data_IF_495487323609
#
_entry.id   IF_495487323609
#
_cell.length_a   1.000
_cell.length_b   1.000
_cell.length_c   1.000
_cell.angle_alpha   90.00
_cell.angle_beta   90.00
_cell.angle_gamma   90.00
#
_symmetry.space_group_name_H-M   'P 1'
#
loop_
_entity.id
_entity.type
_entity.pdbx_description
1 polymer ?
#
# COMPACT_ATOMS: atom_id res chain seq x y z
N UNK A 1 16.03 14.95 1.57
CA UNK A 1 15.59 15.62 1.96
C UNK A 1 14.17 14.79 2.94
N UNK A 2 14.13 14.41 4.01
CA UNK A 2 13.06 12.97 4.57
C UNK A 2 11.63 13.03 4.30
N UNK A 3 10.96 12.43 3.23
CA UNK A 3 9.68 12.57 3.19
C UNK A 3 8.61 13.17 4.18
N UNK A 4 8.77 14.62 2.57
CA UNK A 4 7.89 15.78 3.48
C UNK A 4 6.58 16.36 3.21
N UNK A 5 6.28 14.87 2.60
CA UNK A 5 4.83 14.52 2.35
C UNK A 5 4.27 12.92 3.17
N UNK A 6 4.89 12.36 3.91
CA UNK A 6 4.55 11.43 4.39
C UNK A 6 3.95 10.13 3.73
N UNK A 7 4.66 10.04 2.09
CA UNK A 7 4.08 9.29 1.57
C UNK A 7 5.29 7.77 1.79
N UNK A 8 6.54 8.24 1.45
CA UNK A 8 7.14 7.02 1.85
C UNK A 8 7.30 6.30 3.44
N UNK A 9 6.99 6.91 4.30
CA UNK A 9 6.40 6.21 5.76
C UNK A 9 5.41 5.77 5.81
N UNK A 10 4.57 6.03 5.01
CA UNK A 10 3.21 5.70 4.98
C UNK A 10 2.98 4.10 4.46
N UNK A 11 3.54 4.38 2.75
CA UNK A 11 3.54 3.05 2.29
C UNK A 11 4.76 1.86 2.67
N UNK A 12 5.37 2.41 3.40
CA UNK A 12 6.49 1.19 4.14
C UNK A 12 5.86 0.72 5.25
N UNK A 13 4.81 1.45 6.23
CA UNK A 13 4.67 1.03 7.15
C UNK A 13 3.67 0.00 6.98
N UNK A 14 2.78 0.28 5.97
CA UNK A 14 1.59 -0.52 5.30
C UNK A 14 1.85 -1.79 5.11
N UNK A 15 2.75 -1.94 3.70
CA UNK A 15 3.45 -2.74 3.63
C UNK A 15 4.83 -3.98 4.60
N UNK A 16 5.12 -3.18 5.05
CA UNK A 16 5.87 -4.15 6.56
C UNK A 16 4.84 -4.61 7.29
N UNK A 17 3.82 -3.75 7.95
CA UNK A 17 2.57 -4.99 8.51
C UNK A 17 2.01 -5.87 7.75
N UNK A 18 1.87 -6.00 6.30
CA UNK A 18 1.67 -6.83 5.39
C UNK A 18 2.38 -7.90 5.34
N UNK A 19 3.49 -7.49 4.87
CA UNK A 19 4.92 -8.27 5.19
C UNK A 19 5.20 -9.65 6.40
N UNK A 20 4.43 -9.02 7.37
CA UNK A 20 5.01 -9.24 8.82
C UNK A 20 3.66 -10.31 9.15
N UNK A 21 2.52 -9.76 8.29
CA UNK A 21 1.91 -10.79 8.82
C UNK A 21 1.72 -12.09 8.00
N UNK A 22 2.16 -12.02 6.80
CA UNK A 22 2.27 -13.24 5.96
C UNK A 22 3.25 -13.13 4.85
N UNK A 23 3.69 -13.80 4.19
CA UNK A 23 4.68 -13.59 3.30
C UNK A 23 4.23 -13.25 2.43
N UNK A 24 5.17 -12.43 1.22
CA UNK A 24 4.04 -11.84 0.02
C UNK A 24 4.49 -12.41 -1.28
N UNK A 25 5.75 -12.87 -1.07
CA UNK A 25 6.45 -13.81 -2.39
C UNK A 25 5.44 -14.66 -3.00
N UNK A 26 5.67 -14.26 -4.54
CA UNK A 26 4.50 -15.00 -5.22
C UNK A 26 3.04 -14.74 -5.40
N UNK A 27 3.22 -13.67 -4.04
CA UNK A 27 1.34 -13.33 -4.12
C UNK A 27 0.99 -12.33 -5.51
N UNK A 28 -0.17 -12.23 -5.98
CA UNK A 28 -0.52 -10.99 -6.82
C UNK A 28 -1.22 -10.08 -5.56
N UNK A 29 -0.94 -9.21 -5.86
CA UNK A 29 -0.73 -7.74 -5.08
C UNK A 29 -0.93 -6.72 -6.17
N UNK A 30 -2.59 -6.16 -5.50
CA UNK A 30 -3.22 -4.95 -6.23
C UNK A 30 -3.54 -3.93 -5.38
N UNK A 31 -2.69 -2.51 -6.22
CA UNK A 31 -2.81 -1.20 -5.15
C UNK A 31 -4.24 -0.19 -6.23
N UNK A 32 -4.85 -0.35 -5.33
CA UNK A 32 -5.85 0.12 -5.93
C UNK A 32 -5.53 1.78 -5.95
N UNK A 33 -5.83 2.89 -6.54
CA UNK A 33 -5.52 4.70 -6.51
C UNK A 33 -4.12 4.07 -6.64
N UNK A 34 -3.53 3.24 -7.46
CA UNK A 34 -1.77 3.06 -7.11
C UNK A 34 -0.85 4.16 -8.09
N UNK A 35 -1.86 5.02 -8.65
CA UNK A 35 -0.86 6.39 -9.22
C UNK A 35 -0.32 7.41 -8.44
N UNK A 36 -0.68 7.32 -6.77
CA UNK A 36 -0.50 8.95 -6.66
C UNK A 36 0.88 8.34 -5.52
N UNK A 37 1.88 9.46 -4.74
CA UNK A 37 2.63 9.18 -4.07
C UNK A 37 2.57 7.74 -3.50
N UNK A 38 2.04 7.71 -2.50
CA UNK A 38 2.02 6.14 -1.67
C UNK A 38 1.94 4.95 -2.63
N UNK A 39 0.72 5.44 -3.05
CA UNK A 39 0.12 3.97 -4.01
C UNK A 39 1.73 3.23 -5.07
N UNK A 40 2.68 4.16 -5.52
CA UNK A 40 3.49 4.20 -5.99
C UNK A 40 4.83 3.43 -5.81
N UNK A 41 4.98 4.31 -4.42
CA UNK A 41 5.83 3.47 -3.22
C UNK A 41 5.56 2.27 -2.80
N UNK A 42 4.11 2.15 -2.54
CA UNK A 42 3.91 0.98 -1.99
C UNK A 42 3.94 -0.23 -3.17
N UNK A 43 3.48 -0.17 -4.29
CA UNK A 43 3.84 -0.75 -5.72
C UNK A 43 5.32 -1.34 -5.02
N UNK A 44 6.39 -0.37 -5.41
CA UNK A 44 7.17 -1.09 -5.27
C UNK A 44 7.76 -1.88 -3.87
N UNK A 45 7.56 -1.22 -3.02
CA UNK A 45 7.67 -2.18 -1.68
C UNK A 45 7.21 -3.54 -1.77
N UNK A 46 6.25 -3.72 -2.38
CA UNK A 46 5.21 -5.22 -2.65
C UNK A 46 5.83 -5.78 -3.38
N UNK A 47 6.75 -4.94 -4.59
CA UNK A 47 7.48 -5.68 -5.41
C UNK A 47 8.98 -6.04 -4.94
N UNK A 48 9.07 -5.46 -4.08
CA UNK A 48 10.62 -5.63 -3.50
C UNK A 48 10.39 -6.93 -2.28
N UNK A 49 8.87 -7.47 -1.56
CA UNK A 49 8.83 -8.55 -1.08
C UNK A 49 8.26 -9.51 -2.07
N UNK A 50 8.50 -9.57 -3.13
CA UNK A 50 9.04 -10.73 -4.22
C UNK A 50 6.93 -10.71 -4.83
N UNK A 51 6.04 -9.23 -4.23
CA UNK A 51 4.66 -9.58 -5.00
C UNK A 51 4.96 -9.83 -6.18
N UNK A 52 3.93 -10.63 -7.05
CA UNK A 52 3.15 -9.84 -8.20
C UNK A 52 2.53 -8.39 -8.26
N UNK A 53 2.63 -7.07 -8.90
CA UNK A 53 1.85 -6.67 -8.56
C UNK A 53 1.71 -5.61 -9.97
N UNK A 54 0.49 -5.34 -9.47
CA UNK A 54 -0.38 -4.28 -10.32
C UNK A 54 -1.13 -2.83 -9.48
N UNK A 55 -1.34 -1.98 -10.56
CA UNK A 55 -1.83 -0.53 -9.84
C UNK A 55 -3.01 -0.63 -10.49
N UNK A 56 -3.74 0.03 -9.98
CA UNK A 56 -5.35 0.38 -10.51
C UNK A 56 -5.31 2.15 -10.56
N UNK A 57 -5.79 2.86 -11.70
CA UNK A 57 -6.21 4.33 -12.20
C UNK A 57 -7.65 4.18 -12.79
N UNK A 58 -8.41 5.50 -12.52
CA UNK A 58 -9.33 5.87 -13.62
C UNK A 58 -9.55 5.76 -14.57
N UNK A 59 -8.17 5.80 -15.15
CA UNK A 59 -7.58 5.99 -16.65
C UNK A 59 -6.69 5.22 -16.37
N UNK A 60 -7.01 4.27 -18.08
CA UNK A 60 -5.40 3.81 -18.54
C UNK A 60 -4.44 4.47 -18.94
N UNK A 61 -4.88 6.07 -19.57
CA UNK A 61 -3.38 6.67 -19.34
C UNK A 61 -2.51 6.98 -18.27
N UNK A 62 -3.18 7.01 -17.23
CA UNK A 62 -2.72 7.41 -15.78
C UNK A 62 -2.17 6.11 -15.60
N UNK A 63 -2.51 4.95 -15.76
CA UNK A 63 -2.11 3.73 -15.11
C UNK A 63 -0.83 3.59 -16.00
N UNK A 64 -0.50 3.80 -17.24
CA UNK A 64 0.29 3.37 -17.74
C UNK A 64 1.38 4.36 -17.57
N UNK A 65 1.00 5.74 -17.66
CA UNK A 65 2.36 7.02 -17.25
C UNK A 65 2.88 6.32 -15.52
N UNK A 66 2.11 5.71 -14.56
CA UNK A 66 2.11 6.16 -13.18
C UNK A 66 3.47 4.15 -13.47
N UNK A 67 2.83 3.05 -14.11
CA UNK A 67 3.43 1.95 -14.14
C UNK A 67 5.12 2.34 -14.92
N UNK A 68 4.94 3.25 -15.69
CA UNK A 68 6.37 4.06 -16.29
C UNK A 68 6.67 4.54 -15.25
N UNK A 69 6.59 5.09 -14.56
CA UNK A 69 7.64 6.35 -13.73
C UNK A 69 7.74 5.21 -12.51
N UNK A 70 6.81 4.21 -12.32
CA UNK A 70 7.95 3.31 -11.30
C UNK A 70 9.15 2.60 -11.88
N UNK A 71 8.90 2.31 -13.06
CA UNK A 71 9.57 1.31 -13.82
C UNK A 71 11.01 1.93 -14.05
N UNK A 72 10.72 3.43 -14.41
CA UNK A 72 12.05 4.27 -14.57
C UNK A 72 12.88 4.43 -13.14
N UNK A 73 12.01 4.66 -11.74
CA UNK A 73 12.49 5.37 -10.60
C UNK A 73 12.85 3.26 -10.19
N UNK A 74 12.29 2.23 -10.04
CA UNK A 74 12.72 1.35 -9.10
C UNK A 74 12.84 0.08 -9.98
N UNK A 75 12.96 0.36 -11.31
CA UNK A 75 13.26 -1.05 -11.80
C UNK A 75 12.39 -2.37 -12.24
N UNK A 76 11.28 -1.83 -12.06
CA UNK A 76 10.11 -3.04 -12.50
C UNK A 76 8.66 -1.89 -13.14
N UNK A 77 8.07 -2.80 -13.57
CA UNK A 77 6.99 -2.21 -13.90
C UNK A 77 5.74 -2.94 -13.31
N UNK A 78 4.77 -2.50 -12.60
CA UNK A 78 3.58 -2.76 -12.23
C UNK A 78 2.48 -3.28 -13.74
N UNK A 79 1.60 -4.17 -13.35
CA UNK A 79 1.01 -4.00 -14.50
C UNK A 79 -0.47 -3.17 -14.05
N UNK A 80 -0.25 -2.24 -15.18
CA UNK A 80 -1.43 -1.08 -15.32
C UNK A 80 -2.90 -1.03 -15.50
N UNK A 81 -3.78 -1.20 -14.54
CA UNK A 81 -5.20 -1.55 -14.35
C UNK A 81 -6.08 -0.30 -14.80
N UNK A 82 -6.99 0.01 -15.86
CA UNK A 82 -7.88 0.89 -15.69
C UNK A 82 -8.92 0.53 -14.97
N UNK A 83 -9.56 1.31 -13.78
CA UNK A 83 -10.36 0.55 -13.01
C UNK A 83 -11.62 2.16 -12.52
N UNK A 84 -12.04 2.56 -13.28
CA UNK A 84 -12.98 3.92 -13.24
C UNK A 84 -14.02 3.93 -12.62
N UNK A 85 -14.90 2.59 -12.07
CA UNK A 85 -15.59 2.42 -10.84
C UNK A 85 -15.71 1.90 -9.97
N UNK A 86 -16.70 0.92 -9.22
CA UNK A 86 -16.35 -0.16 -8.38
C UNK A 86 -16.81 -1.30 -9.29
N UNK A 87 -17.42 -1.42 -10.05
CA UNK A 87 -17.84 -2.84 -10.47
C UNK A 87 -16.24 -3.26 -11.03
N UNK A 88 -15.57 -2.13 -12.19
CA UNK A 88 -14.39 -2.36 -12.51
C UNK A 88 -12.93 -2.70 -11.67
N UNK A 89 -13.26 -2.04 -10.29
CA UNK A 89 -11.89 -1.94 -9.38
C UNK A 89 -12.24 -3.31 -8.41
N UNK A 90 -13.91 -4.10 -8.56
CA UNK A 90 -13.93 -5.27 -7.76
C UNK A 90 -13.81 -6.58 -8.74
N UNK A 91 -13.75 -6.15 -10.28
CA UNK A 91 -12.88 -7.44 -11.13
C UNK A 91 -11.47 -7.08 -10.96
N UNK A 92 -10.58 -5.81 -10.70
CA UNK A 92 -9.19 -6.04 -10.84
C UNK A 92 -9.06 -6.42 -9.93
N UNK A 93 -9.44 -6.45 -8.31
CA UNK A 93 -9.23 -7.83 -7.31
C UNK A 93 -9.12 -9.37 -6.91
N UNK A 94 -10.14 -10.26 -8.13
CA UNK A 94 -10.41 -10.98 -8.02
C UNK A 94 -9.34 -12.02 -8.48
N UNK A 95 -8.85 -12.60 -7.73
CA UNK A 95 -7.73 -13.86 -7.50
C UNK A 95 -6.51 -13.30 -7.24
N UNK A 96 -6.64 -11.74 -6.46
CA UNK A 96 -5.46 -11.00 -5.30
C UNK A 96 -5.08 -11.98 -4.40
N UNK A 97 -3.94 -12.11 -3.62
CA UNK A 97 -4.09 -12.26 -2.37
C UNK A 97 -3.83 -11.35 -1.77
N UNK A 98 -3.57 -9.97 -2.50
CA UNK A 98 -2.81 -8.81 -1.14
C UNK A 98 -3.75 -7.36 -1.70
N UNK A 99 -4.30 -6.86 -1.02
CA UNK A 99 -5.29 -5.56 -1.75
C UNK A 99 -4.05 -4.45 -0.94
N UNK A 100 -4.59 -3.29 -1.62
CA UNK A 100 -4.15 -1.94 -0.81
C UNK A 100 -4.36 -0.87 -1.46
N UNK A 101 -5.20 0.03 -0.70
CA UNK A 101 -5.77 1.15 -0.78
C UNK A 101 -4.90 2.31 -0.46
N UNK A 102 -4.54 3.05 -1.88
CA UNK A 102 -3.79 4.32 -1.67
C UNK A 102 -4.77 5.52 -2.36
N UNK A 103 -5.91 5.21 -2.22
CA UNK A 103 -7.28 6.55 -2.13
C UNK A 103 -7.23 7.84 -1.44
N UNK A 104 -7.57 8.79 -2.63
CA UNK A 104 -8.17 10.19 -1.36
C UNK A 104 -9.20 9.75 0.04
N UNK A 105 -9.42 11.37 0.42
CA UNK A 105 -10.02 10.72 1.57
C UNK A 105 -11.82 11.00 1.06
N UNK A 106 -12.05 10.29 1.21
CA UNK A 106 -13.75 10.44 1.10
C UNK A 106 -14.57 10.18 -0.12
N UNK A 107 -13.72 8.90 -0.37
CA UNK A 107 -13.87 7.92 -1.26
C UNK A 107 -13.90 6.35 -1.16
N UNK A 108 -14.85 6.10 -1.03
CA UNK A 108 -14.55 4.32 -1.00
C UNK A 108 -14.49 3.36 -2.63
N UNK A 109 -13.06 2.66 -2.62
CA UNK A 109 -12.84 2.32 -4.06
C UNK A 109 -12.82 0.39 -3.58
N UNK A 110 -13.38 -0.39 -2.67
CA UNK A 110 -13.67 -1.65 -2.60
C UNK A 110 -14.63 -1.36 -1.54
N UNK A 111 -15.94 -2.05 -1.90
CA UNK A 111 -17.19 -2.13 -0.94
C UNK A 111 -17.00 -3.63 -0.04
N UNK A 112 -17.58 -3.73 0.71
CA UNK A 112 -17.13 -5.12 1.56
C UNK A 112 -17.74 -6.02 1.20
N UNK A 113 -18.70 -6.12 0.03
CA UNK A 113 -19.13 -7.31 -0.28
C UNK A 113 -18.72 -7.74 -1.59
N UNK A 114 -17.87 -6.97 -2.06
CA UNK A 114 -16.82 -7.68 -3.55
C UNK A 114 -15.70 -8.20 -2.68
N UNK A 115 -14.93 -8.31 -2.03
CA UNK A 115 -14.04 -8.91 -1.00
C UNK A 115 -14.40 -9.93 -0.24
N UNK A 116 -15.15 -9.34 0.63
CA UNK A 116 -15.63 -10.03 2.28
C UNK A 116 -15.51 -11.81 2.08
N UNK A 117 -16.00 -12.64 1.07
CA UNK A 117 -16.10 -13.58 0.52
C UNK A 117 -15.41 -14.22 -0.79
N UNK A 118 -14.52 -13.87 -1.29
CA UNK A 118 -13.46 -13.93 -2.02
C UNK A 118 -12.43 -14.69 -1.40
N UNK A 119 -12.16 -16.40 -1.75
CA UNK A 119 -11.27 -17.11 -1.50
C UNK A 119 -9.68 -16.95 -1.67
N UNK A 120 -9.57 -15.94 -2.31
CA UNK A 120 -8.34 -15.79 -2.89
C UNK A 120 -7.50 -14.72 -1.76
N UNK A 121 -8.51 -13.64 -1.77
CA UNK A 121 -7.62 -12.52 -0.47
C UNK A 121 -7.50 -12.62 0.55
N UNK A 122 -6.21 -12.65 1.26
CA UNK A 122 -5.65 -12.64 2.35
C UNK A 122 -5.58 -11.63 3.56
N UNK A 123 -4.67 -10.46 2.62
CA UNK A 123 -4.45 -9.42 3.19
C UNK A 123 -5.24 -8.26 2.62
N UNK A 124 -5.38 -7.28 3.34
CA UNK A 124 -6.36 -6.02 3.21
C UNK A 124 -5.45 -5.03 3.80
N UNK A 125 -5.54 -3.33 3.17
CA UNK A 125 -4.75 -2.91 3.88
C UNK A 125 -5.56 -1.32 3.32
N UNK A 126 -5.69 -0.64 4.24
CA UNK A 126 -6.17 0.88 3.83
C UNK A 126 -5.24 2.13 4.44
N UNK A 127 -4.96 3.08 3.77
CA UNK A 127 -4.27 4.26 4.49
C UNK A 127 -5.02 5.23 4.78
N UNK A 128 -6.59 5.72 4.36
CA UNK A 128 -7.20 6.58 4.81
C UNK A 128 -8.03 5.86 6.15
N UNK A 129 -7.80 7.58 6.77
CA UNK A 129 -8.16 6.71 8.33
C UNK A 129 -9.40 7.88 8.46
N UNK A 130 -9.77 8.43 7.91
CA UNK A 130 -11.40 9.44 7.57
C UNK A 130 -12.18 8.39 6.80
N UNK A 131 -13.38 8.35 7.19
CA UNK A 131 -14.94 8.00 6.56
C UNK A 131 -15.50 8.46 5.48
N UNK A 132 -15.72 8.22 4.23
CA UNK A 132 -15.38 6.63 4.35
C UNK A 132 -14.57 6.00 3.87
N UNK A 133 -14.06 5.22 4.63
CA UNK A 133 -12.89 4.35 4.18
C UNK A 133 -12.51 3.98 2.77
N UNK A 134 -10.96 3.61 1.85
CA UNK A 134 -11.15 3.32 1.01
C UNK A 134 -11.31 1.91 0.51
N UNK A 135 -11.57 0.78 1.65
CA UNK A 135 -11.71 -0.14 1.91
C UNK A 135 -13.06 -0.48 2.65
N UNK A 136 -14.18 -0.75 2.08
CA UNK A 136 -15.75 -1.14 3.28
C UNK A 136 -15.35 -2.14 4.05
N UNK A 137 -15.75 -2.44 5.11
CA UNK A 137 -15.78 -3.41 6.23
C UNK A 137 -14.93 -4.11 7.40
N UNK A 138 -13.74 -2.87 7.15
CA UNK A 138 -12.74 -2.76 7.84
C UNK A 138 -12.41 -1.59 8.17
N UNK A 139 -12.06 -1.10 9.83
CA UNK A 139 -12.08 0.06 10.50
C UNK A 139 -10.54 0.42 10.80
N UNK A 140 -10.25 1.59 10.52
CA UNK A 140 -9.64 2.87 10.68
C UNK A 140 -8.19 2.03 11.65
N UNK A 141 -8.59 1.62 12.67
CA UNK A 141 -7.81 1.41 14.20
C UNK A 141 -7.18 -0.32 13.86
N UNK A 142 -7.99 -1.14 12.95
CA UNK A 142 -7.56 -2.37 12.72
C UNK A 142 -5.90 -2.45 12.56
N UNK A 143 -5.29 -3.48 13.20
CA UNK A 143 -3.56 -3.62 13.16
C UNK A 143 -3.57 -4.86 13.07
N UNK A 144 -3.50 -5.67 12.03
CA UNK A 144 -3.27 -6.95 11.35
C UNK A 144 -4.42 -7.98 12.01
N UNK A 145 -5.97 -7.25 11.82
CA UNK A 145 -7.12 -7.69 12.66
C UNK A 145 -7.87 -8.93 11.59
N UNK A 146 -8.76 -9.56 12.27
CA UNK A 146 -8.78 -10.62 11.32
C UNK A 146 -10.67 -9.64 11.27
N UNK A 147 -11.10 -9.99 9.34
CA UNK A 147 -12.31 -9.09 8.88
C UNK A 147 -12.28 -10.14 8.08
N UNK A 148 -13.89 -11.18 8.16
CA UNK A 148 -13.97 -11.89 7.11
C UNK A 148 -12.74 -13.42 6.62
N UNK A 149 -12.58 -13.99 7.99
CA UNK A 149 -11.04 -14.76 7.41
C UNK A 149 -9.75 -13.94 6.81
N UNK A 150 -9.47 -12.78 6.84
CA UNK A 150 -8.82 -11.90 6.30
C UNK A 150 -7.98 -11.45 7.21
N UNK A 151 -6.81 -10.51 7.33
CA UNK A 151 -5.91 -9.75 7.88
C UNK A 151 -6.38 -8.31 7.28
N UNK A 152 -7.13 -7.26 8.42
CA UNK A 152 -7.11 -6.32 7.68
C UNK A 152 -6.38 -5.13 8.51
N UNK A 153 -5.13 -4.46 8.10
CA UNK A 153 -4.78 -3.16 8.54
C UNK A 153 -5.38 -1.95 8.13
N UNK A 154 -5.92 -1.46 9.31
CA UNK A 154 -6.40 -0.06 8.45
C UNK A 154 -5.61 1.38 8.93
N UNK A 155 -5.54 2.83 8.84
CA UNK A 155 -4.61 3.90 8.53
C UNK A 155 -4.11 3.67 9.70
N UNK A 156 -5.30 4.10 10.65
CA UNK A 156 -5.01 4.12 12.76
C UNK A 156 -3.94 3.24 12.70
N UNK A 157 -4.69 1.46 12.47
CA UNK A 157 -3.31 0.23 12.52
C UNK A 157 -1.97 0.61 12.34
N UNK A 158 -1.62 1.06 11.33
CA UNK A 158 -0.22 1.43 10.27
C UNK A 158 0.28 2.78 11.47
N UNK A 159 -0.27 3.83 11.55
CA UNK A 159 0.23 5.09 11.89
C UNK A 159 1.28 4.80 13.02
N UNK A 160 1.03 3.83 14.18
CA UNK A 160 1.62 3.65 15.39
C UNK A 160 3.52 3.31 14.46
N UNK A 161 3.05 2.19 13.52
CA UNK A 161 4.72 2.14 12.60
C UNK A 161 5.31 3.22 11.87
N UNK A 162 3.92 3.94 11.04
CA UNK A 162 4.54 4.93 10.72
C UNK A 162 5.60 5.67 11.85
N UNK A 163 4.70 6.33 12.87
CA UNK A 163 5.01 7.67 13.74
C UNK A 163 6.57 6.60 13.94
N UNK A 164 6.59 5.88 14.63
CA UNK A 164 8.02 5.36 15.14
C UNK A 164 9.16 5.33 14.06
N UNK A 165 8.67 4.82 12.98
CA UNK A 165 9.54 4.87 11.45
C UNK A 165 9.96 6.44 11.44
N UNK A 166 9.15 7.43 11.47
CA UNK A 166 9.47 9.01 11.36
C UNK A 166 10.80 9.67 12.08
N UNK A 167 9.98 8.79 13.24
CA UNK A 167 10.79 9.59 14.59
C UNK A 167 12.62 8.60 14.19
N UNK A 168 12.63 7.84 13.64
CA UNK A 168 13.84 7.05 13.56
C UNK A 168 14.57 7.84 12.76
N UNK A 169 13.90 8.05 11.35
CA UNK A 169 14.97 8.37 10.19
C UNK A 169 14.70 9.62 10.53
N UNK A 170 14.17 10.66 11.32
CA UNK A 170 14.45 11.96 11.88
C UNK A 170 15.88 12.08 12.60
N UNK A 171 15.60 10.97 13.85
CA UNK A 171 16.98 10.71 14.28
C UNK A 171 18.14 11.18 13.73
N UNK A 172 18.21 9.84 12.81
CA UNK A 172 19.36 9.55 11.95
C UNK A 172 19.74 10.43 10.71
N UNK A 173 19.58 11.21 10.75
CA UNK A 173 19.38 12.79 10.37
C UNK A 173 20.58 13.40 10.56
N UNK A 174 20.42 13.09 12.15
CA UNK A 174 21.52 14.09 12.76
C UNK A 174 22.58 13.26 13.43
N UNK A 175 22.83 11.85 12.69
CA UNK A 175 23.89 11.02 13.01
C UNK A 175 25.17 11.54 11.97
N UNK A 176 24.76 11.77 10.85
CA UNK A 176 25.60 12.11 9.77
C UNK A 176 25.23 13.18 8.98
N UNK A 177 26.21 14.11 8.23
CA UNK A 177 25.76 15.47 7.03
C UNK A 177 25.15 14.39 5.74
N UNK A 178 25.40 13.73 5.41
CA UNK A 178 25.83 12.66 4.34
C UNK A 178 24.37 11.75 4.00
N UNK A 179 23.63 11.62 5.04
CA UNK A 179 22.05 10.48 5.35
C UNK A 179 21.40 10.59 3.62
N UNK A 180 21.40 9.97 3.10
CA UNK A 180 20.38 9.95 2.49
C UNK A 180 18.84 8.92 2.38
N UNK A 181 17.87 8.98 2.52
CA UNK A 181 16.78 8.49 3.03
C UNK A 181 15.75 8.30 2.47
N UNK A 182 16.30 7.37 1.35
CA UNK A 182 15.04 7.14 0.00
C UNK A 182 13.74 6.18 0.17
N UNK A 183 13.33 5.90 -0.56
CA UNK A 183 11.91 4.60 -0.67
C UNK A 183 12.24 3.24 0.04
N UNK A 184 13.35 2.71 -0.49
CA UNK A 184 14.29 1.70 -0.18
C UNK A 184 14.83 1.75 1.35
N UNK A 185 16.25 2.73 1.45
CA UNK A 185 15.93 2.95 2.78
C UNK A 185 15.53 3.32 4.13
N UNK A 186 13.92 3.69 3.70
CA UNK A 186 12.70 3.97 4.68
C UNK A 186 12.59 2.42 4.80
N UNK A 187 11.80 1.96 3.40
CA UNK A 187 11.32 0.81 3.77
C UNK A 187 12.49 -0.37 4.74
N UNK A 188 13.54 -0.75 4.84
CA UNK A 188 14.64 -1.32 5.18
C UNK A 188 14.27 -1.17 6.60
N UNK A 189 13.91 0.41 7.03
CA UNK A 189 13.75 0.55 8.42
C UNK A 189 12.48 0.34 9.27
N UNK A 190 11.60 0.17 7.92
CA UNK A 190 9.84 0.02 8.48
C UNK A 190 9.98 -1.52 8.62
N UNK A 191 10.69 -2.23 7.85
CA UNK A 191 10.34 -4.12 8.45
C UNK A 191 11.31 -4.30 10.01
N UNK A 192 12.14 -3.04 9.84
CA UNK A 192 13.11 -3.61 11.31
C UNK A 192 12.33 -3.30 12.73
N UNK A 193 11.53 -2.27 12.34
CA UNK A 193 10.80 -1.46 13.43
C UNK A 193 9.42 -2.30 13.66
N UNK A 194 9.16 -3.06 12.52
CA UNK A 194 7.16 -3.60 12.60
C UNK A 194 7.23 -5.06 13.71
#
# INVERSE_FOLDING_TARGET
MLDSNGSNTTAAAGVALLAKAKSLAGKKAIVLAGTGPVGMRAAAMLHIEGAEVAITSRSKQLADAASKAINDRFGFAPTPIEAFDNEARAAAVKGAQVVFAAGVIGVTLLDEKDWQNDPTIELVADCNAQPPLGIGGIEAIDKAKERHGKIAIGALGLGGLKLKLHRACVGQLFESADQVLDAENIYAQAKALA
#
